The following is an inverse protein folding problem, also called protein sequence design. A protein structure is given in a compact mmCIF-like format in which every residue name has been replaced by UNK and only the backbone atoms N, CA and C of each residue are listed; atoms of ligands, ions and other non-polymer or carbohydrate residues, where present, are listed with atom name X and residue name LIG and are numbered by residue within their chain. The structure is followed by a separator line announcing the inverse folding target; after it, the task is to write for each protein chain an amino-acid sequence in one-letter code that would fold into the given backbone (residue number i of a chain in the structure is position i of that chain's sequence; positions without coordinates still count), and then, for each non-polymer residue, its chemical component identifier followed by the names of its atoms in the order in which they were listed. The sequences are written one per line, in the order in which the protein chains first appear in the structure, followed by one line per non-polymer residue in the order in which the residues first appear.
data_IF_336558788772
#
_entry.id   IF_336558788772
#
_cell.length_a   1.000
_cell.length_b   1.000
_cell.length_c   1.000
_cell.angle_alpha   90.00
_cell.angle_beta   90.00
_cell.angle_gamma   90.00
#
_symmetry.space_group_name_H-M   'P 1'
#
loop_
_entity.id
_entity.type
_entity.pdbx_description
1 polymer ?
#
# COMPACT_ATOMS: atom_id res chain seq x y z
N UNK A 1 0.24 -12.44 68.33
CA UNK A 1 0.16 -13.10 66.92
C UNK A 1 -1.51 -12.41 66.89
N UNK A 2 -2.33 -12.80 67.31
CA UNK A 2 -4.04 -12.49 66.46
C UNK A 2 -3.85 -11.17 65.91
N UNK A 3 -3.01 -9.76 66.82
CA UNK A 3 -2.92 -8.54 66.78
C UNK A 3 -2.29 -7.94 65.95
N UNK A 4 -1.14 -8.97 65.43
CA UNK A 4 -0.53 -9.01 64.19
C UNK A 4 -0.79 -9.22 63.15
N UNK A 5 -1.44 -9.89 62.79
CA UNK A 5 -2.26 -10.63 61.54
C UNK A 5 -3.40 -9.95 61.61
N UNK A 6 -4.23 -9.42 62.54
CA UNK A 6 -5.06 -7.94 62.52
C UNK A 6 -4.74 -6.57 61.73
N UNK A 7 -3.48 -6.60 61.91
CA UNK A 7 -2.53 -5.16 61.72
C UNK A 7 -2.11 -5.50 60.09
N UNK A 8 -1.50 -6.37 60.05
CA UNK A 8 -1.38 -7.01 58.34
C UNK A 8 -2.39 -6.63 57.55
N UNK A 9 -3.11 -7.33 57.70
CA UNK A 9 -4.80 -7.66 57.48
C UNK A 9 -4.92 -5.97 56.86
N UNK A 10 -5.09 -5.28 58.30
CA UNK A 10 -5.30 -3.65 57.92
C UNK A 10 -4.23 -2.57 57.22
N UNK A 11 -2.93 -3.31 56.84
CA UNK A 11 -2.37 -2.64 55.88
C UNK A 11 -2.39 -2.81 54.36
N UNK A 12 -2.41 -4.55 54.41
CA UNK A 12 -2.76 -5.12 52.74
C UNK A 12 -4.22 -4.36 52.22
N UNK A 13 -5.34 -3.89 52.71
CA UNK A 13 -6.83 -3.06 52.69
C UNK A 13 -6.08 -1.39 52.25
N UNK A 14 -4.79 -1.20 52.45
CA UNK A 14 -4.79 0.31 52.31
C UNK A 14 -3.73 0.01 50.51
N UNK A 15 -2.95 -0.52 50.85
CA UNK A 15 -1.85 -0.83 49.61
C UNK A 15 -2.73 -1.56 48.54
N UNK A 16 -3.77 -2.30 48.54
CA UNK A 16 -4.35 -3.06 47.40
C UNK A 16 -5.17 -1.68 46.80
N UNK A 17 -5.60 -0.70 47.10
CA UNK A 17 -6.36 0.21 46.50
C UNK A 17 -5.17 1.33 45.94
N UNK A 18 -4.31 1.70 46.68
CA UNK A 18 -3.26 3.02 46.11
C UNK A 18 -2.29 1.89 44.59
N UNK A 19 -2.16 0.66 44.94
CA UNK A 19 -1.39 -0.10 43.71
C UNK A 19 -2.42 -0.44 42.62
N UNK A 20 -3.66 -0.80 43.18
CA UNK A 20 -4.88 -1.24 42.01
C UNK A 20 -5.32 0.46 41.11
N UNK A 21 -5.09 1.44 42.04
CA UNK A 21 -5.44 3.07 41.57
C UNK A 21 -4.63 3.34 40.58
N UNK A 22 -3.23 3.32 41.06
CA UNK A 22 -1.63 3.42 39.77
C UNK A 22 -2.04 2.46 38.90
N UNK A 23 -2.33 1.35 38.83
CA UNK A 23 -1.91 0.07 37.74
C UNK A 23 -3.40 0.73 36.54
N UNK A 24 -4.73 0.92 37.40
CA UNK A 24 -6.07 0.95 36.56
C UNK A 24 -6.00 2.12 35.51
N UNK A 25 -5.18 3.48 36.56
CA UNK A 25 -5.05 4.78 35.96
C UNK A 25 -3.71 5.08 34.62
N UNK A 26 -3.35 3.64 34.65
CA UNK A 26 -1.86 4.04 33.93
C UNK A 26 -0.63 4.84 34.23
N UNK A 27 -1.06 5.93 35.46
CA UNK A 27 -0.15 6.23 36.37
C UNK A 27 1.01 5.62 37.12
N UNK A 28 1.34 3.84 36.55
CA UNK A 28 2.25 2.89 37.13
C UNK A 28 3.69 3.82 36.94
N UNK A 29 4.29 3.96 38.01
CA UNK A 29 5.57 4.90 37.33
C UNK A 29 6.46 4.16 36.32
N UNK A 30 7.13 4.67 35.24
CA UNK A 30 7.55 4.18 34.20
C UNK A 30 9.11 4.27 34.72
N UNK A 31 9.63 5.60 34.97
CA UNK A 31 11.30 5.46 35.63
C UNK A 31 11.55 4.68 36.81
N UNK A 32 12.49 4.46 36.88
CA UNK A 32 13.24 4.07 38.07
C UNK A 32 13.19 4.72 39.50
N UNK A 33 13.61 5.78 39.26
CA UNK A 33 13.15 7.55 40.24
C UNK A 33 11.56 7.48 40.59
N UNK A 34 10.92 7.29 39.57
CA UNK A 34 9.16 7.36 39.95
C UNK A 34 8.83 6.00 40.65
N UNK A 35 9.53 4.66 40.27
CA UNK A 35 9.59 3.84 40.94
C UNK A 35 9.94 3.41 42.38
N UNK A 36 11.37 4.05 42.96
CA UNK A 36 11.72 4.52 44.01
C UNK A 36 11.01 5.07 45.28
N UNK A 37 10.48 6.53 44.48
CA UNK A 37 9.37 7.07 45.17
C UNK A 37 8.30 6.60 45.57
N UNK A 38 7.28 6.06 44.75
CA UNK A 38 6.36 5.31 44.32
C UNK A 38 6.37 4.09 45.83
N UNK A 39 7.05 3.42 45.87
CA UNK A 39 7.85 2.22 46.38
C UNK A 39 8.21 3.17 48.15
N UNK A 40 9.08 4.03 47.97
CA UNK A 40 9.14 4.23 49.51
C UNK A 40 7.94 5.30 50.04
N UNK A 41 6.86 5.92 49.41
CA UNK A 41 6.05 6.33 49.79
C UNK A 41 4.54 5.72 50.05
N UNK A 42 4.28 4.28 49.77
CA UNK A 42 4.04 3.11 49.89
C UNK A 42 4.56 2.57 51.17
N UNK A 43 5.99 2.20 51.29
CA UNK A 43 6.01 1.48 52.54
C UNK A 43 6.25 2.60 53.89
N UNK A 44 6.42 3.83 53.42
CA UNK A 44 6.04 4.84 54.64
C UNK A 44 4.86 4.78 55.06
N UNK A 45 3.52 5.07 54.13
CA UNK A 45 1.93 4.51 54.66
C UNK A 45 1.53 3.18 55.29
N UNK A 46 2.53 2.42 55.08
CA UNK A 46 2.40 1.35 55.65
C UNK A 46 2.87 1.21 56.90
N UNK A 47 4.30 1.51 57.09
CA UNK A 47 4.61 1.34 58.53
C UNK A 47 4.07 2.50 59.37
N UNK A 48 3.56 3.94 58.92
CA UNK A 48 2.60 4.71 59.81
C UNK A 48 1.28 3.64 59.87
N UNK A 49 0.73 2.87 59.15
CA UNK A 49 -0.54 2.24 59.23
C UNK A 49 -0.15 1.01 60.69
N UNK A 50 1.13 0.49 60.87
CA UNK A 50 1.10 -0.84 61.28
C UNK A 50 1.30 0.08 62.88
N UNK A 51 1.22 1.27 63.00
CA UNK A 51 1.59 2.19 64.17
C UNK A 51 0.55 1.09 65.60
N UNK A 52 1.68 1.13 66.17
CA UNK A 52 0.57 0.87 67.84
C UNK A 52 0.09 2.08 68.35
N UNK A 53 0.32 3.23 68.03
CA UNK A 53 -0.29 4.63 68.42
C UNK A 53 -1.60 4.99 67.62
N UNK A 54 -2.65 5.21 68.15
CA UNK A 54 -4.10 4.91 67.22
C UNK A 54 -3.86 6.33 66.73
N UNK A 55 -3.21 7.55 66.93
CA UNK A 55 -3.20 8.88 65.90
C UNK A 55 -2.19 8.72 64.80
N UNK A 56 -0.99 7.79 65.27
CA UNK A 56 -0.32 7.80 63.92
C UNK A 56 -0.57 6.99 63.15
N UNK A 57 -1.43 5.80 63.40
CA UNK A 57 -2.50 5.04 62.58
C UNK A 57 -3.36 5.81 61.82
N UNK A 58 -4.14 6.49 62.61
CA UNK A 58 -4.96 7.11 61.52
C UNK A 58 -4.25 7.98 60.47
N UNK A 59 -2.94 8.96 60.41
CA UNK A 59 -2.51 9.57 59.79
C UNK A 59 -1.98 8.60 58.74
N UNK A 60 -1.51 7.39 58.90
CA UNK A 60 -0.59 6.97 57.57
C UNK A 60 -1.92 5.89 56.64
N UNK A 61 -2.83 5.45 57.32
CA UNK A 61 -4.66 5.46 56.73
C UNK A 61 -5.23 6.35 56.01
N UNK A 62 -5.36 7.60 56.31
CA UNK A 62 -5.81 8.46 55.64
C UNK A 62 -5.27 9.33 54.75
N UNK A 63 -3.38 9.10 54.91
CA UNK A 63 -2.44 10.06 53.88
C UNK A 63 -2.93 9.03 52.60
N UNK A 64 -2.86 7.72 53.17
CA UNK A 64 -2.76 6.70 51.87
C UNK A 64 -3.88 6.91 50.72
N UNK A 65 -5.29 7.00 51.32
CA UNK A 65 -6.10 7.18 50.85
C UNK A 65 -6.03 8.64 50.02
N UNK A 66 -5.74 9.51 50.60
CA UNK A 66 -5.90 10.71 50.07
C UNK A 66 -5.05 10.98 48.53
N UNK A 67 -3.88 10.39 49.30
CA UNK A 67 -3.07 9.79 47.76
C UNK A 67 -3.43 9.20 46.87
N UNK A 68 -4.44 8.15 47.07
CA UNK A 68 -5.65 6.74 46.13
C UNK A 68 -6.05 8.27 45.11
N UNK A 69 -6.93 9.21 46.15
CA UNK A 69 -7.79 9.93 45.40
C UNK A 69 -7.09 10.96 44.37
N UNK A 70 -5.90 11.49 45.06
CA UNK A 70 -5.08 12.30 44.30
C UNK A 70 -4.72 12.27 43.01
N UNK A 71 -4.23 10.08 42.71
CA UNK A 71 -4.03 9.67 42.00
C UNK A 71 -5.32 9.76 40.96
N UNK A 72 -6.53 9.35 41.33
CA UNK A 72 -7.66 9.76 40.42
C UNK A 72 -8.28 10.42 40.06
N UNK A 73 -8.42 12.08 40.56
CA UNK A 73 -8.46 13.34 39.91
C UNK A 73 -7.28 13.79 39.17
N UNK A 74 -6.25 13.31 39.14
CA UNK A 74 -5.02 13.26 38.30
C UNK A 74 -5.37 12.95 36.72
N UNK A 75 -5.88 11.54 36.92
CA UNK A 75 -5.87 10.78 35.66
C UNK A 75 -7.52 11.36 35.29
N UNK A 76 -8.44 11.87 36.09
CA UNK A 76 -9.93 12.67 35.31
C UNK A 76 -9.08 14.05 34.75
N UNK A 77 -8.25 14.57 34.87
CA UNK A 77 -7.77 15.81 34.40
C UNK A 77 -7.23 15.63 32.88
N UNK A 78 -6.74 14.04 32.89
CA UNK A 78 -5.82 13.88 31.96
C UNK A 78 -6.75 12.99 30.91
N UNK A 79 -8.60 13.48 30.85
CA UNK A 79 -9.22 12.88 30.00
C UNK A 79 -9.56 11.52 30.53
N UNK A 80 -9.17 10.93 31.38
CA UNK A 80 -10.41 9.58 31.61
C UNK A 80 -11.24 9.38 32.40
N UNK A 81 -12.53 10.14 32.22
CA UNK A 81 -14.13 9.77 32.54
C UNK A 81 -14.23 8.90 33.24
N UNK A 82 -13.74 7.27 32.60
CA UNK A 82 -14.12 6.85 33.15
C UNK A 82 -13.69 6.04 34.81
N UNK A 83 -12.73 7.07 35.33
CA UNK A 83 -12.37 6.88 36.93
C UNK A 83 -13.14 8.06 37.68
N UNK A 84 -13.95 8.36 37.25
CA UNK A 84 -15.69 8.49 38.16
C UNK A 84 -16.22 7.45 38.63
N UNK A 85 -16.07 6.20 38.24
CA UNK A 85 -16.46 5.30 38.49
C UNK A 85 -15.66 4.71 39.74
N UNK A 86 -14.74 4.85 39.99
CA UNK A 86 -13.79 4.63 41.02
C UNK A 86 -13.62 6.12 42.00
N UNK A 87 -13.52 6.96 42.15
CA UNK A 87 -13.71 8.35 42.53
C UNK A 87 -14.67 8.18 43.35
N UNK A 88 -16.08 7.96 43.46
CA UNK A 88 -17.32 8.06 44.18
C UNK A 88 -16.77 6.76 44.94
N UNK A 89 -16.57 5.97 44.84
CA UNK A 89 -16.74 4.49 46.00
C UNK A 89 -15.74 4.95 46.86
N UNK A 90 -14.13 5.48 46.12
CA UNK A 90 -12.85 6.01 46.68
C UNK A 90 -13.43 6.86 47.96
N UNK A 91 -13.87 7.78 47.52
CA UNK A 91 -14.81 9.22 48.84
C UNK A 91 -15.45 8.34 49.82
N UNK A 92 -16.43 7.62 49.15
CA UNK A 92 -17.41 7.07 49.71
C UNK A 92 -16.47 5.81 51.33
N UNK A 93 -15.59 5.23 50.84
CA UNK A 93 -14.77 4.03 51.67
C UNK A 93 -13.77 5.25 52.56
N UNK A 94 -13.47 6.50 51.62
CA UNK A 94 -12.12 7.13 53.12
C UNK A 94 -13.86 7.95 54.14
N UNK A 95 -14.21 8.28 53.61
CA UNK A 95 -16.17 8.92 54.65
C UNK A 95 -16.25 7.74 55.78
N UNK A 96 -16.38 6.75 55.41
CA UNK A 96 -16.70 6.03 56.13
C UNK A 96 -15.99 4.94 56.92
N UNK A 97 -14.24 5.63 56.87
CA UNK A 97 -13.31 5.23 57.56
C UNK A 97 -12.83 6.19 58.51
N UNK A 98 -13.15 7.11 58.19
CA UNK A 98 -12.70 8.37 58.90
C UNK A 98 -14.47 8.39 60.38
N UNK A 99 -15.37 8.16 59.99
CA UNK A 99 -16.71 7.94 60.84
C UNK A 99 -16.00 6.42 61.56
N UNK A 100 -15.35 5.63 61.08
CA UNK A 100 -14.63 4.33 62.20
C UNK A 100 -13.65 4.77 62.97
N UNK A 101 -12.66 5.71 62.43
CA UNK A 101 -11.31 6.51 63.52
C UNK A 101 -11.73 7.28 64.52
N UNK A 102 -12.81 8.18 64.12
CA UNK A 102 -13.46 9.59 65.12
C UNK A 102 -13.84 8.97 66.58
N UNK A 103 -14.61 7.78 66.19
CA UNK A 103 -14.56 7.18 67.72
C UNK A 103 -13.68 6.41 68.37
N UNK A 104 -12.91 5.97 67.49
CA UNK A 104 -11.46 5.00 68.03
C UNK A 104 -10.70 5.63 68.54
N UNK A 105 -10.76 7.28 68.32
CA UNK A 105 -10.13 8.24 69.17
C UNK A 105 -10.46 8.58 70.63
N UNK A 106 -11.47 7.59 71.44
CA UNK A 106 -11.76 8.51 72.99
C UNK A 106 -12.51 9.91 72.92
N UNK A 107 -12.91 10.35 71.89
CA UNK A 107 -13.63 11.78 71.84
C UNK A 107 -14.68 11.60 73.20
N UNK A 108 -14.96 12.93 73.38
CA UNK A 108 -16.05 12.90 74.60
C UNK A 108 -17.72 12.47 74.15
N UNK A 109 -17.44 13.09 72.98
CA UNK A 109 -18.68 13.08 71.86
C UNK A 109 -19.72 11.74 71.78
N UNK A 110 -18.20 10.47 71.63
CA UNK A 110 -19.10 9.40 71.43
C UNK A 110 -19.64 8.36 72.27
N UNK A 111 -20.93 8.70 72.59
CA UNK A 111 -21.05 7.28 73.57
C UNK A 111 -20.95 5.64 73.66
N UNK A 112 -20.26 4.76 74.46
CA UNK A 112 -20.24 3.69 74.09
C UNK A 112 -20.76 2.61 73.21
N UNK A 113 -21.83 3.22 73.39
CA UNK A 113 -23.33 2.44 72.02
C UNK A 113 -22.63 2.67 71.21
N UNK A 114 -22.77 3.79 70.75
CA UNK A 114 -22.26 4.43 69.08
C UNK A 114 -20.86 3.78 68.80
N UNK A 115 -20.12 3.68 69.68
CA UNK A 115 -18.68 3.26 69.42
C UNK A 115 -18.68 1.86 69.07
N UNK A 116 -19.45 0.86 70.09
CA UNK A 116 -19.46 -0.58 69.38
C UNK A 116 -20.23 -1.13 68.16
N UNK A 117 -21.31 -0.05 68.11
CA UNK A 117 -21.98 -0.47 66.49
C UNK A 117 -21.14 0.33 65.16
N UNK A 118 -20.57 1.60 65.55
CA UNK A 118 -19.71 1.70 64.39
C UNK A 118 -18.76 0.98 64.12
N UNK A 119 -17.33 0.33 65.31
CA UNK A 119 -16.59 -0.56 64.59
C UNK A 119 -17.05 -2.19 64.56
N UNK A 120 -18.44 -2.44 64.64
CA UNK A 120 -19.24 -3.93 63.89
C UNK A 120 -19.34 -3.89 62.93
N UNK A 121 -19.75 -2.44 62.01
CA UNK A 121 -20.24 -2.15 61.07
C UNK A 121 -19.01 -1.78 59.81
N UNK A 122 -17.51 -1.80 60.75
CA UNK A 122 -16.00 -1.13 60.05
C UNK A 122 -16.19 -1.96 59.03
N UNK A 123 -16.44 -3.54 58.86
CA UNK A 123 -15.73 -4.58 57.91
C UNK A 123 -17.33 -3.88 56.43
N UNK A 124 -17.57 -3.39 56.67
CA UNK A 124 -18.48 -2.97 55.32
C UNK A 124 -17.94 -1.50 54.01
N UNK A 125 -16.81 -0.82 54.91
CA UNK A 125 -16.47 -0.02 54.74
C UNK A 125 -15.78 -0.33 53.39
N UNK A 126 -15.04 -1.46 53.14
CA UNK A 126 -14.19 -1.73 51.80
C UNK A 126 -15.34 -1.90 50.27
N UNK A 127 -16.63 -2.55 50.66
CA UNK A 127 -16.96 -2.56 49.77
C UNK A 127 -17.57 -2.20 48.92
N UNK A 128 -18.01 -0.59 48.82
CA UNK A 128 -18.15 0.79 48.03
C UNK A 128 -16.79 0.74 46.80
N UNK A 129 -15.48 0.04 47.55
CA UNK A 129 -14.47 0.28 47.24
C UNK A 129 -14.41 -0.60 45.67
N UNK A 130 -14.44 -2.15 46.66
CA UNK A 130 -14.32 -3.28 45.66
C UNK A 130 -15.34 -3.84 44.41
N UNK A 131 -16.50 -2.85 44.60
CA UNK A 131 -17.66 -2.77 43.54
C UNK A 131 -17.07 -1.73 42.48
N UNK A 132 -16.51 -0.68 43.04
CA UNK A 132 -16.32 0.49 42.01
C UNK A 132 -15.33 0.09 41.17
N UNK A 133 -14.34 -0.82 41.52
CA UNK A 133 -13.25 -1.47 41.40
C UNK A 133 -13.47 -2.41 40.00
N UNK A 134 -14.66 -3.44 40.51
CA UNK A 134 -14.80 -4.46 39.99
C UNK A 134 -15.38 -3.75 38.42
N UNK A 135 -16.53 -3.04 38.60
CA UNK A 135 -17.24 -2.29 37.78
C UNK A 135 -16.01 -1.79 36.87
N UNK A 136 -15.48 -0.85 37.07
CA UNK A 136 -14.22 -0.44 36.53
C UNK A 136 -13.12 -1.24 35.51
N UNK A 137 -12.80 -2.36 36.55
CA UNK A 137 -12.32 -3.44 35.18
C UNK A 137 -13.24 -3.89 34.24
N UNK A 138 -13.90 -4.58 34.46
CA UNK A 138 -15.10 -5.14 33.25
C UNK A 138 -15.50 -4.22 32.19
N UNK A 139 -15.67 -2.81 32.74
CA UNK A 139 -15.66 -1.94 31.38
C UNK A 139 -14.78 -1.97 30.91
N UNK A 140 -13.46 -1.91 31.42
CA UNK A 140 -12.09 -1.22 30.82
C UNK A 140 -11.75 -2.73 30.01
N UNK A 141 -12.11 -4.08 30.48
CA UNK A 141 -11.70 -5.23 29.87
C UNK A 141 -13.04 -5.09 28.83
N UNK A 142 -14.27 -4.95 28.81
CA UNK A 142 -15.33 -4.83 27.70
C UNK A 142 -14.70 -3.47 26.61
N UNK A 143 -14.28 -2.46 26.84
CA UNK A 143 -13.53 -1.62 25.88
C UNK A 143 -12.18 -1.51 25.14
N UNK A 144 -11.47 -2.64 25.66
CA UNK A 144 -10.20 -3.31 25.54
C UNK A 144 -10.89 -4.87 24.19
N UNK A 145 -11.85 -5.42 24.31
CA UNK A 145 -12.22 -6.78 23.83
C UNK A 145 -12.83 -5.73 22.47
N UNK A 146 -13.85 -4.91 22.39
CA UNK A 146 -14.40 -4.34 21.19
C UNK A 146 -13.09 -3.76 20.22
N UNK A 147 -12.28 -2.91 20.92
CA UNK A 147 -11.37 -2.87 20.04
C UNK A 147 -10.59 -3.71 19.54
N UNK A 148 -10.00 -5.27 20.24
CA UNK A 148 -9.47 -5.63 19.53
C UNK A 148 -9.75 -6.45 18.70
N UNK A 149 -11.36 -6.64 18.89
CA UNK A 149 -12.46 -7.50 17.90
C UNK A 149 -12.65 -6.74 16.67
N UNK A 150 -12.48 -4.59 16.78
CA UNK A 150 -12.47 -4.44 15.75
C UNK A 150 -11.01 -3.85 15.12
N UNK A 151 -10.17 -4.26 15.46
CA UNK A 151 -8.72 -4.63 14.93
C UNK A 151 -8.78 -5.49 13.97
N UNK A 152 -9.27 -6.67 14.79
CA UNK A 152 -9.24 -8.19 14.23
C UNK A 152 -10.20 -8.15 12.86
N UNK A 153 -11.21 -7.67 12.79
CA UNK A 153 -11.82 -7.75 11.55
C UNK A 153 -11.48 -6.62 10.80
N UNK A 154 -10.54 -5.35 10.91
CA UNK A 154 -10.14 -4.39 9.56
C UNK A 154 -8.48 -5.61 9.22
N UNK A 155 -8.17 -6.09 10.07
CA UNK A 155 -7.02 -6.88 9.94
C UNK A 155 -7.31 -8.13 8.83
N UNK A 156 -8.47 -8.52 8.94
CA UNK A 156 -9.06 -9.83 8.61
C UNK A 156 -9.13 -9.71 6.88
N UNK A 157 -10.04 -7.70 7.09
CA UNK A 157 -10.89 -7.32 5.71
C UNK A 157 -9.30 -6.98 4.50
N UNK A 158 -8.34 -6.49 5.32
CA UNK A 158 -7.16 -6.44 4.47
C UNK A 158 -6.58 -7.60 3.97
N UNK A 159 -6.39 -8.55 4.81
CA UNK A 159 -5.66 -9.85 4.52
C UNK A 159 -6.59 -10.28 3.38
N UNK A 160 -8.10 -10.24 3.53
CA UNK A 160 -8.93 -10.57 2.39
C UNK A 160 -8.46 -9.68 0.72
N UNK A 161 -8.62 -8.47 0.97
CA UNK A 161 -8.24 -7.65 -0.03
C UNK A 161 -7.06 -8.01 -0.85
N UNK A 162 -6.01 -7.86 0.20
CA UNK A 162 -4.56 -8.27 -0.02
C UNK A 162 -4.46 -9.75 -1.12
N UNK A 163 -5.11 -10.43 -0.12
CA UNK A 163 -5.01 -12.04 -1.11
C UNK A 163 -5.69 -11.72 -2.45
N UNK A 164 -7.00 -11.11 -2.46
CA UNK A 164 -7.76 -10.57 -4.05
C UNK A 164 -6.73 -10.05 -4.94
N UNK A 165 -6.26 -9.33 -4.43
CA UNK A 165 -5.10 -8.63 -5.46
C UNK A 165 -4.15 -9.02 -5.91
N UNK A 166 -3.58 -9.73 -4.83
CA UNK A 166 -2.03 -11.15 -5.56
C UNK A 166 -3.10 -11.86 -6.05
N UNK A 167 -3.84 -12.63 -6.01
CA UNK A 167 -4.55 -13.86 -6.58
C UNK A 167 -5.15 -13.06 -7.81
N UNK A 168 -5.37 -11.76 -8.24
CA UNK A 168 -6.12 -11.34 -9.83
C UNK A 168 -4.55 -11.44 -10.40
N UNK A 169 -3.43 -10.46 -9.92
CA UNK A 169 -2.38 -10.61 -10.65
C UNK A 169 -1.20 -12.05 -10.55
N UNK A 170 -1.59 -12.71 -10.14
CA UNK A 170 -1.28 -14.52 -10.60
C UNK A 170 -1.69 -14.61 -11.78
N UNK A 171 -2.98 -14.65 -11.83
CA UNK A 171 -4.06 -14.89 -12.51
C UNK A 171 -3.59 -14.10 -14.05
N UNK A 172 -3.63 -13.19 -14.12
CA UNK A 172 -3.06 -12.57 -15.33
C UNK A 172 -1.81 -12.53 -15.87
N UNK A 173 -0.60 -12.99 -14.52
CA UNK A 173 0.59 -13.13 -15.09
C UNK A 173 0.58 -14.74 -15.80
N UNK A 174 -0.14 -15.58 -14.80
CA UNK A 174 -0.05 -17.04 -15.73
C UNK A 174 -1.11 -16.79 -17.44
N UNK A 175 -2.06 -15.71 -17.38
CA UNK A 175 -2.81 -16.30 -18.35
C UNK A 175 -1.80 -15.22 -19.69
N UNK A 176 -0.92 -14.00 -19.30
CA UNK A 176 -0.02 -13.37 -20.32
C UNK A 176 1.23 -14.53 -20.68
N UNK A 177 1.84 -15.46 -19.80
CA UNK A 177 2.65 -16.59 -19.92
C UNK A 177 2.00 -17.68 -21.26
N UNK A 178 0.64 -17.91 -20.62
CA UNK A 178 0.11 -18.56 -22.13
C UNK A 178 0.41 -17.92 -23.48
N UNK A 179 -0.19 -16.49 -23.40
CA UNK A 179 0.26 -16.52 -25.23
C UNK A 179 1.21 -16.33 -25.46
N UNK A 180 2.12 -16.03 -24.63
CA UNK A 180 4.14 -15.97 -24.88
C UNK A 180 3.95 -17.44 -25.46
N UNK A 181 3.47 -18.59 -24.67
CA UNK A 181 3.81 -19.76 -25.19
C UNK A 181 3.03 -19.99 -26.38
N UNK A 182 1.79 -19.65 -26.46
CA UNK A 182 0.91 -19.58 -28.09
C UNK A 182 1.92 -19.13 -29.16
N UNK A 183 2.60 -18.32 -29.21
CA UNK A 183 2.92 -17.15 -29.91
C UNK A 183 4.20 -17.39 -30.14
N UNK A 184 4.80 -18.10 -29.64
CA UNK A 184 6.16 -18.74 -29.41
C UNK A 184 6.14 -20.42 -30.34
N UNK A 185 5.07 -21.11 -29.96
CA UNK A 185 4.83 -22.07 -30.30
C UNK A 185 4.48 -22.47 -32.31
N UNK A 186 3.93 -21.12 -32.56
CA UNK A 186 3.11 -21.18 -33.90
C UNK A 186 4.05 -21.35 -34.92
N UNK A 187 5.16 -20.18 -34.61
CA UNK A 187 6.10 -19.83 -35.69
C UNK A 187 7.64 -21.26 -35.61
N UNK A 188 7.76 -21.80 -34.70
CA UNK A 188 8.61 -22.75 -33.99
C UNK A 188 8.28 -24.03 -34.79
N UNK A 189 6.90 -23.79 -34.74
CA UNK A 189 6.89 -25.43 -35.74
C UNK A 189 6.42 -24.86 -37.04
N UNK A 190 6.38 -23.65 -37.47
CA UNK A 190 6.07 -23.35 -38.79
C UNK A 190 7.68 -23.61 -39.33
N UNK A 191 8.72 -23.43 -38.30
CA UNK A 191 9.95 -23.39 -38.95
C UNK A 191 10.87 -24.92 -39.42
N UNK A 192 10.24 -25.66 -37.85
CA UNK A 192 10.68 -26.97 -38.05
C UNK A 192 9.85 -28.24 -39.02
N UNK A 193 8.59 -27.76 -39.68
CA UNK A 193 7.93 -28.01 -39.87
C UNK A 193 8.82 -27.89 -41.60
N UNK A 194 9.01 -26.94 -42.06
CA UNK A 194 9.82 -26.61 -43.34
C UNK A 194 11.01 -26.71 -43.45
N UNK A 195 11.51 -27.09 -42.09
CA UNK A 195 13.01 -28.04 -41.87
C UNK A 195 13.03 -29.47 -42.40
N UNK A 196 11.75 -30.16 -41.92
CA UNK A 196 11.34 -31.30 -42.23
C UNK A 196 11.30 -31.66 -43.70
N UNK A 197 10.05 -30.50 -44.39
CA UNK A 197 9.99 -30.41 -45.65
C UNK A 197 11.14 -30.24 -46.59
N UNK A 198 12.41 -29.75 -46.28
CA UNK A 198 13.45 -29.41 -46.62
C UNK A 198 14.25 -31.04 -46.87
N UNK A 199 14.16 -31.38 -45.87
CA UNK A 199 14.74 -32.70 -45.49
C UNK A 199 14.52 -34.00 -46.78
N UNK A 200 13.08 -33.90 -46.46
CA UNK A 200 12.53 -34.87 -47.47
C UNK A 200 12.49 -34.03 -49.04
N UNK A 201 12.51 -32.74 -49.23
CA UNK A 201 12.63 -32.29 -50.93
C UNK A 201 13.66 -31.39 -50.86
N UNK A 202 14.97 -31.31 -50.79
CA UNK A 202 15.48 -30.42 -51.07
C UNK A 202 15.50 -29.19 -52.27
N UNK A 203 15.01 -29.69 -52.77
CA UNK A 203 14.74 -28.80 -54.28
C UNK A 203 13.69 -27.60 -53.54
N UNK A 204 12.78 -27.83 -52.99
CA UNK A 204 11.98 -26.84 -52.49
C UNK A 204 12.50 -25.61 -51.42
N UNK A 205 13.60 -25.78 -51.59
CA UNK A 205 14.97 -24.67 -50.73
C UNK A 205 14.15 -22.74 -51.24
N UNK A 206 14.34 -22.88 -52.30
CA UNK A 206 14.33 -21.22 -52.82
C UNK A 206 12.39 -20.83 -52.61
N UNK A 207 11.61 -21.75 -52.89
CA UNK A 207 10.40 -21.22 -52.64
C UNK A 207 10.01 -21.17 -51.12
N UNK A 208 10.35 -22.22 -50.61
CA UNK A 208 10.53 -22.40 -48.66
C UNK A 208 11.47 -21.24 -47.80
N UNK A 209 12.33 -20.77 -48.49
CA UNK A 209 13.86 -20.29 -47.81
C UNK A 209 12.88 -18.88 -47.29
N UNK A 210 12.60 -18.25 -48.00
CA UNK A 210 11.89 -16.47 -47.96
C UNK A 210 11.10 -16.50 -46.51
N UNK A 211 9.61 -18.05 -46.63
CA UNK A 211 8.80 -18.15 -45.91
C UNK A 211 9.67 -18.40 -44.22
N UNK A 212 10.68 -19.58 -44.41
CA UNK A 212 11.62 -19.22 -42.74
C UNK A 212 12.14 -18.50 -42.28
N UNK A 213 12.53 -17.82 -43.47
CA UNK A 213 13.66 -16.54 -43.01
C UNK A 213 12.55 -15.42 -42.37
N UNK A 214 11.24 -14.97 -42.84
CA UNK A 214 10.36 -14.12 -42.38
C UNK A 214 9.59 -14.90 -40.87
N UNK A 215 9.79 -15.99 -40.74
CA UNK A 215 9.85 -16.93 -39.35
C UNK A 215 10.55 -16.42 -38.42
N UNK A 216 11.87 -16.58 -38.52
CA UNK A 216 13.34 -16.31 -37.95
C UNK A 216 13.42 -15.04 -37.72
N UNK A 217 12.88 -13.83 -38.48
CA UNK A 217 12.61 -12.42 -38.23
C UNK A 217 11.83 -12.17 -36.97
N UNK A 218 10.37 -13.01 -36.97
CA UNK A 218 9.54 -12.67 -36.34
C UNK A 218 10.00 -13.52 -34.96
N UNK A 219 10.48 -14.47 -34.99
CA UNK A 219 10.78 -15.02 -33.27
C UNK A 219 11.94 -14.35 -32.85
N UNK A 220 12.87 -13.46 -33.55
CA UNK A 220 13.90 -13.16 -33.05
C UNK A 220 13.27 -11.82 -32.64
N UNK A 221 12.55 -11.03 -33.07
CA UNK A 221 11.44 -9.56 -32.68
C UNK A 221 10.74 -10.19 -31.86
N UNK A 222 10.37 -11.17 -31.31
CA UNK A 222 9.61 -11.52 -29.99
C UNK A 222 10.17 -11.71 -29.15
N UNK A 223 11.68 -12.04 -29.17
CA UNK A 223 12.09 -12.42 -27.74
C UNK A 223 12.46 -11.27 -27.41
N UNK A 224 13.42 -10.56 -28.43
CA UNK A 224 13.85 -8.68 -28.20
C UNK A 224 12.61 -8.24 -26.98
N UNK A 225 11.50 -7.94 -27.59
CA UNK A 225 10.25 -7.30 -27.21
C UNK A 225 10.37 -8.07 -25.60
N UNK A 226 10.40 -9.07 -25.74
CA UNK A 226 9.83 -9.74 -24.40
C UNK A 226 10.81 -9.37 -23.34
N UNK A 227 12.30 -9.42 -23.79
CA UNK A 227 12.89 -9.08 -23.42
C UNK A 227 13.23 -7.64 -22.70
N UNK A 228 12.84 -6.62 -23.52
CA UNK A 228 12.58 -5.47 -23.15
C UNK A 228 11.67 -5.33 -22.40
N UNK A 229 10.29 -5.58 -22.07
CA UNK A 229 9.13 -5.44 -21.64
C UNK A 229 9.66 -6.18 -20.21
N UNK A 230 10.22 -7.23 -20.12
CA UNK A 230 10.76 -7.58 -18.38
C UNK A 230 11.32 -6.35 -17.99
N UNK A 231 12.46 -6.32 -18.85
CA UNK A 231 13.30 -5.46 -18.46
C UNK A 231 12.84 -3.98 -17.94
N UNK A 232 11.91 -3.51 -18.78
CA UNK A 232 10.87 -2.01 -18.30
C UNK A 232 10.25 -2.41 -17.19
N UNK A 233 9.50 -3.60 -17.23
CA UNK A 233 8.42 -4.24 -16.16
C UNK A 233 9.56 -3.83 -14.77
N UNK A 234 10.82 -4.24 -14.76
CA UNK A 234 11.92 -4.12 -13.27
C UNK A 234 12.68 -2.92 -13.23
N UNK A 235 12.09 -1.82 -13.71
CA UNK A 235 12.78 -0.74 -14.40
C UNK A 235 14.26 -0.30 -14.20
N UNK A 236 14.87 -1.21 -15.06
CA UNK A 236 16.25 -2.50 -15.15
C UNK A 236 16.78 -1.27 -16.65
N UNK A 237 15.98 -0.48 -17.01
CA UNK A 237 16.29 0.07 -18.76
C UNK A 237 16.99 1.26 -17.84
N UNK A 238 18.36 1.29 -18.57
CA UNK A 238 18.85 2.81 -18.17
C UNK A 238 19.35 3.39 -19.91
N UNK A 239 18.79 4.80 -19.64
CA UNK A 239 18.51 5.62 -21.22
C UNK A 239 20.58 5.98 -21.04
N UNK A 240 20.60 5.98 -22.48
CA UNK A 240 21.85 6.09 -22.95
C UNK A 240 21.50 7.46 -23.45
N UNK A 241 21.33 8.71 -22.69
CA UNK A 241 20.87 9.62 -23.25
C UNK A 241 22.19 11.22 -23.93
N UNK A 242 21.42 11.20 -24.60
CA UNK A 242 22.00 12.36 -25.85
C UNK A 242 21.19 13.56 -26.38
N UNK A 243 21.90 14.78 -27.19
CA UNK A 243 21.38 15.52 -28.09
C UNK A 243 20.51 14.66 -29.12
N UNK A 244 19.92 14.65 -29.51
CA UNK A 244 19.11 13.96 -30.36
C UNK A 244 18.20 14.38 -31.35
N UNK A 245 18.04 14.65 -32.94
CA UNK A 245 17.04 15.06 -33.72
C UNK A 245 16.13 13.93 -34.14
N UNK A 246 14.98 14.32 -33.16
CA UNK A 246 13.65 13.29 -33.32
C UNK A 246 13.16 13.31 -35.11
N UNK A 247 13.02 14.56 -35.69
CA UNK A 247 13.15 14.39 -36.95
C UNK A 247 14.08 13.20 -37.72
N UNK A 248 15.19 13.86 -37.78
CA UNK A 248 16.48 12.67 -38.11
C UNK A 248 16.13 11.32 -37.35
N UNK A 249 15.38 11.10 -36.56
CA UNK A 249 15.14 9.38 -36.30
C UNK A 249 14.12 9.11 -37.07
N UNK A 250 12.95 9.90 -36.80
CA UNK A 250 11.71 9.36 -37.69
C UNK A 250 12.40 9.69 -39.48
N UNK A 251 13.10 10.23 -39.89
CA UNK A 251 13.04 10.19 -41.63
C UNK A 251 14.05 8.55 -41.50
N UNK A 252 14.69 8.20 -40.77
CA UNK A 252 15.67 7.03 -40.78
C UNK A 252 15.10 5.79 -40.74
N UNK A 253 13.78 5.91 -39.64
CA UNK A 253 12.74 4.88 -39.58
C UNK A 253 11.79 4.72 -40.75
N UNK A 254 11.47 5.90 -41.17
CA UNK A 254 10.59 6.05 -42.90
C UNK A 254 10.98 5.32 -44.12
N UNK A 255 12.30 5.94 -43.99
CA UNK A 255 13.71 4.95 -45.09
C UNK A 255 13.58 3.80 -45.01
N UNK A 256 13.87 3.37 -43.47
CA UNK A 256 13.99 1.50 -43.46
C UNK A 256 12.47 0.60 -43.58
N UNK A 257 11.09 1.60 -43.00
CA UNK A 257 10.29 0.92 -43.22
C UNK A 257 9.66 1.06 -45.14
N UNK A 258 9.98 1.55 -46.14
CA UNK A 258 9.61 1.88 -47.19
C UNK A 258 9.39 1.06 -48.13
N UNK A 259 10.30 -0.12 -48.04
CA UNK A 259 10.66 -1.34 -48.66
C UNK A 259 9.29 -2.06 -48.16
N UNK A 260 8.97 -2.40 -46.78
CA UNK A 260 7.94 -2.92 -46.04
C UNK A 260 6.57 -2.32 -46.83
N UNK A 261 6.30 -1.02 -46.62
CA UNK A 261 5.29 -0.70 -46.77
C UNK A 261 4.94 -0.93 -48.37
N UNK A 262 5.90 -0.86 -49.36
CA UNK A 262 5.64 -0.86 -51.01
C UNK A 262 5.47 -2.27 -50.99
N UNK A 263 6.17 -3.30 -50.64
CA UNK A 263 5.88 -4.89 -50.78
C UNK A 263 4.11 -5.55 -50.65
N UNK A 264 3.83 -4.11 -49.11
CA UNK A 264 2.23 -4.27 -48.78
C UNK A 264 1.32 -3.54 -50.10
N UNK A 265 1.70 -2.28 -50.83
CA UNK A 265 1.02 -1.45 -51.71
C UNK A 265 0.34 -0.67 -50.53
N UNK A 266 1.40 -0.04 -49.68
CA UNK A 266 0.61 0.87 -49.01
C UNK A 266 1.76 2.44 -49.09
N UNK A 267 1.57 2.98 -49.43
CA UNK A 267 2.00 4.76 -49.59
C UNK A 267 2.73 5.08 -48.42
N UNK A 268 3.46 5.31 -47.99
CA UNK A 268 4.62 5.98 -47.31
C UNK A 268 4.83 7.28 -47.49
N UNK A 269 3.85 8.39 -47.02
CA UNK A 269 4.72 9.79 -47.10
C UNK A 269 5.05 10.23 -45.70
N UNK A 270 6.31 10.99 -46.17
CA UNK A 270 7.22 11.77 -44.73
C UNK A 270 7.06 13.08 -45.18
N UNK A 271 7.18 14.28 -43.89
CA UNK A 271 7.14 14.85 -44.02
C UNK A 271 7.19 15.72 -42.70
N UNK A 272 8.91 16.06 -42.79
CA UNK A 272 9.67 16.74 -41.58
C UNK A 272 9.97 18.29 -41.33
N UNK A 273 9.54 18.86 -40.01
CA UNK A 273 9.78 20.27 -40.38
C UNK A 273 10.99 19.86 -39.72
N UNK A 274 11.91 21.61 -39.42
CA UNK A 274 13.03 21.62 -38.99
C UNK A 274 13.49 20.70 -38.04
N UNK A 275 15.04 20.40 -37.35
CA UNK A 275 15.58 20.15 -36.32
C UNK A 275 14.95 20.12 -35.41
N UNK A 276 14.46 18.89 -34.84
CA UNK A 276 13.47 18.92 -33.19
C UNK A 276 14.66 18.36 -32.40
N UNK A 277 15.47 19.07 -31.44
CA UNK A 277 16.32 18.90 -30.77
C UNK A 277 15.94 17.78 -29.71
N UNK A 278 15.83 17.10 -29.12
CA UNK A 278 15.27 16.61 -27.68
C UNK A 278 16.82 15.79 -27.09
N UNK A 279 16.28 15.68 -25.72
CA UNK A 279 17.39 14.99 -24.70
C UNK A 279 16.71 13.13 -24.75
N UNK A 280 17.61 12.05 -25.05
CA UNK A 280 17.09 10.96 -25.03
C UNK A 280 17.99 10.02 -25.39
N UNK A 281 18.04 8.81 -25.76
CA UNK A 281 18.12 7.68 -26.13
C UNK A 281 17.98 7.45 -27.86
N UNK A 282 19.10 7.61 -29.09
CA UNK A 282 18.47 7.91 -30.41
C UNK A 282 17.98 6.37 -30.47
N UNK A 283 18.53 5.07 -29.68
CA UNK A 283 18.40 3.89 -30.62
C UNK A 283 16.46 3.34 -30.31
N UNK A 284 16.42 3.77 -28.83
CA UNK A 284 15.21 3.65 -27.90
C UNK A 284 13.88 4.75 -29.05
N UNK A 285 14.39 5.83 -29.18
CA UNK A 285 13.77 7.06 -29.69
C UNK A 285 13.13 6.42 -31.37
N UNK A 286 14.30 5.75 -31.85
CA UNK A 286 14.03 4.83 -33.16
C UNK A 286 12.96 3.48 -32.90
N UNK A 287 13.15 3.23 -31.84
CA UNK A 287 12.50 1.86 -31.32
C UNK A 287 11.10 1.94 -31.34
N UNK A 288 10.45 3.20 -30.79
CA UNK A 288 9.08 4.07 -30.67
C UNK A 288 9.15 3.84 -31.91
N UNK A 289 9.13 5.00 -32.65
CA UNK A 289 9.06 5.54 -34.41
C UNK A 289 8.73 3.98 -34.71
N UNK A 290 9.75 3.04 -34.97
CA UNK A 290 9.67 2.02 -35.59
C UNK A 290 8.31 1.20 -35.07
N UNK A 291 7.87 0.89 -34.23
CA UNK A 291 6.82 0.02 -33.64
C UNK A 291 5.93 1.62 -34.25
N UNK A 292 5.64 2.25 -34.07
CA UNK A 292 4.45 3.30 -34.77
C UNK A 292 4.26 3.34 -36.20
N UNK A 293 4.74 3.19 -36.82
CA UNK A 293 5.48 3.20 -38.30
C UNK A 293 4.93 1.26 -38.65
N UNK A 294 5.74 0.77 -38.06
CA UNK A 294 5.41 -0.84 -38.54
C UNK A 294 3.49 -0.92 -38.17
N UNK A 295 3.18 -0.43 -37.19
CA UNK A 295 2.13 -0.96 -36.64
C UNK A 295 0.85 0.08 -37.57
N UNK A 296 1.22 1.08 -37.98
CA UNK A 296 0.45 1.74 -39.50
C UNK A 296 0.41 0.65 -40.84
N UNK A 297 1.55 0.14 -40.87
CA UNK A 297 1.76 -0.36 -42.23
C UNK A 297 1.25 -1.46 -42.06
N UNK A 298 1.04 -2.37 -40.85
CA UNK A 298 0.17 -3.27 -40.57
C UNK A 298 -1.46 -3.50 -40.41
N UNK A 299 -1.99 -2.28 -39.78
CA UNK A 299 -3.52 -2.38 -40.05
C UNK A 299 -3.83 -1.21 -41.56
N UNK A 300 -3.55 -0.74 -42.13
CA UNK A 300 -3.51 -0.08 -43.51
C UNK A 300 -3.12 -0.98 -44.25
N UNK A 301 -4.84 -1.61 -45.37
CA UNK A 301 -4.76 -2.44 -46.23
C UNK A 301 -4.21 -1.77 -47.66
N UNK A 302 -3.71 -2.64 -48.16
CA UNK A 302 -3.49 -2.26 -49.58
C UNK A 302 -3.90 -1.27 -50.42
N UNK A 303 -3.41 -0.32 -50.76
CA UNK A 303 -3.90 1.16 -51.25
C UNK A 303 -4.07 1.88 -50.45
N UNK A 304 -3.80 1.87 -49.33
CA UNK A 304 -3.72 2.88 -48.07
C UNK A 304 -2.70 3.83 -48.06
N UNK A 305 -2.71 4.47 -47.30
CA UNK A 305 -1.77 5.71 -47.07
C UNK A 305 -1.33 5.80 -45.57
N UNK A 306 0.24 6.00 -45.43
CA UNK A 306 0.34 6.66 -43.95
C UNK A 306 1.58 7.79 -44.10
N UNK A 307 0.77 8.57 -43.07
CA UNK A 307 1.47 10.25 -43.46
C UNK A 307 2.30 10.19 -42.02
N UNK A 308 3.84 10.73 -41.94
CA UNK A 308 4.24 10.74 -41.02
C UNK A 308 5.07 11.86 -41.02
N UNK A 309 4.61 12.89 -39.78
CA UNK A 309 4.98 14.25 -39.64
C UNK A 309 5.39 14.45 -38.72
N UNK A 310 6.17 15.55 -38.36
CA UNK A 310 6.97 16.17 -37.37
C UNK A 310 7.11 17.65 -37.40
N UNK A 311 6.58 18.19 -35.84
CA UNK A 311 6.36 19.46 -35.67
C UNK A 311 6.66 20.12 -34.43
N UNK A 312 7.17 21.45 -33.86
CA UNK A 312 7.25 21.67 -32.55
C UNK A 312 5.81 22.54 -32.09
N UNK A 313 5.38 22.18 -31.22
CA UNK A 313 4.49 23.26 -30.39
C UNK A 313 4.55 22.90 -28.62
N UNK A 314 4.24 24.29 -28.50
CA UNK A 314 4.22 24.15 -26.87
C UNK A 314 5.40 23.70 -26.09
N UNK A 315 6.74 23.94 -26.74
CA UNK A 315 7.94 23.50 -26.12
C UNK A 315 8.15 21.75 -26.40
N UNK A 316 7.61 21.40 -27.23
CA UNK A 316 7.19 20.31 -27.36
C UNK A 316 7.81 19.87 -28.91
N UNK A 317 8.40 18.73 -28.78
CA UNK A 317 8.72 17.92 -30.21
C UNK A 317 7.85 17.03 -30.65
N UNK A 318 6.76 17.09 -31.15
CA UNK A 318 5.87 16.02 -31.87
C UNK A 318 6.11 15.41 -32.88
N UNK A 319 5.54 14.34 -33.18
CA UNK A 319 5.84 12.96 -34.22
C UNK A 319 4.49 12.16 -34.18
N UNK A 320 3.30 12.65 -35.87
CA UNK A 320 2.78 11.64 -35.69
C UNK A 320 2.56 11.22 -36.93
N UNK A 321 1.58 9.49 -36.83
CA UNK A 321 1.77 8.17 -37.44
C UNK A 321 0.41 8.26 -38.08
N UNK A 322 0.06 8.97 -38.75
CA UNK A 322 -1.30 8.86 -39.31
C UNK A 322 -1.42 7.69 -39.95
N UNK A 323 -2.48 6.81 -40.02
CA UNK A 323 -2.67 5.77 -41.17
C UNK A 323 -4.43 6.05 -41.88
N UNK A 324 -4.33 5.48 -42.72
CA UNK A 324 -6.12 5.18 -43.40
C UNK A 324 -6.24 4.22 -43.49
N UNK A 325 -5.77 3.35 -42.11
CA UNK A 325 -6.26 1.83 -41.89
C UNK A 325 -7.50 1.52 -41.38
N UNK A 326 -8.06 0.74 -40.57
CA UNK A 326 -9.25 0.14 -40.02
C UNK A 326 -9.75 1.07 -38.78
N UNK A 327 -9.01 1.91 -38.01
CA UNK A 327 -9.37 2.30 -37.32
C UNK A 327 -9.61 1.20 -35.73
N UNK A 328 -9.91 2.19 -34.67
CA UNK A 328 -9.94 1.78 -33.10
C UNK A 328 -10.78 2.05 -32.77
N UNK A 329 -12.14 1.36 -31.89
CA UNK A 329 -13.24 1.32 -31.47
C UNK A 329 -12.71 2.25 -30.08
N UNK A 330 -13.44 2.95 -29.78
CA UNK A 330 -13.40 3.88 -28.64
C UNK A 330 -13.31 3.00 -27.66
N UNK A 331 -13.82 2.16 -27.50
CA UNK A 331 -13.95 1.24 -26.14
C UNK A 331 -12.77 0.52 -25.94
N UNK A 332 -11.56 0.17 -27.14
CA UNK A 332 -10.19 -0.65 -27.65
C UNK A 332 -9.25 0.36 -27.32
N UNK A 333 -9.73 1.81 -27.22
CA UNK A 333 -8.59 2.54 -27.37
C UNK A 333 -7.79 2.91 -26.57
N UNK A 334 -8.45 2.68 -24.70
CA UNK A 334 -7.54 3.01 -23.25
C UNK A 334 -7.00 1.53 -23.94
N UNK A 335 -7.18 0.44 -23.69
CA UNK A 335 -6.61 -1.02 -24.14
C UNK A 335 -5.40 -1.26 -25.02
N UNK A 336 -5.47 -0.25 -25.85
CA UNK A 336 -4.29 -0.56 -27.45
C UNK A 336 -3.02 -0.57 -26.72
N UNK A 337 -2.50 -0.04 -25.57
CA UNK A 337 -1.67 0.05 -25.05
C UNK A 337 -1.26 -0.98 -24.04
N UNK A 338 -2.35 -1.75 -23.49
CA UNK A 338 -1.99 -3.03 -22.77
C UNK A 338 -1.22 -3.99 -23.28
N UNK A 339 -0.43 -5.03 -22.38
CA UNK A 339 0.33 -5.92 -22.85
C UNK A 339 -0.63 -6.65 -23.34
N UNK A 340 -0.28 -7.36 -24.73
CA UNK A 340 -1.19 -8.35 -25.44
C UNK A 340 -2.11 -8.13 -26.42
N UNK A 341 -2.74 -6.63 -26.32
CA UNK A 341 -3.84 -6.27 -26.52
C UNK A 341 -3.85 -6.92 -28.28
N UNK A 342 -4.72 -7.38 -28.89
CA UNK A 342 -5.11 -7.26 -29.66
C UNK A 342 -6.55 -6.91 -30.40
N UNK A 343 -7.15 -6.33 -31.30
CA UNK A 343 -8.52 -6.01 -31.71
C UNK A 343 -9.06 -7.62 -32.24
N UNK A 344 -10.71 -8.00 -32.04
CA UNK A 344 -11.27 -8.70 -32.31
C UNK A 344 -11.05 -8.67 -33.99
N UNK A 345 -11.21 -8.25 -34.82
CA UNK A 345 -11.24 -7.94 -35.83
C UNK A 345 -9.76 -8.84 -37.03
N UNK A 346 -8.90 -8.51 -36.09
CA UNK A 346 -7.41 -9.06 -36.52
C UNK A 346 -7.01 -10.38 -36.08
N UNK A 347 -7.35 -11.50 -36.79
CA UNK A 347 -7.05 -13.17 -36.09
C UNK A 347 -5.66 -13.36 -37.21
N UNK A 348 -4.87 -12.41 -37.58
CA UNK A 348 -3.44 -12.98 -38.06
C UNK A 348 -2.28 -12.49 -37.10
N UNK A 349 -1.86 -13.62 -36.78
CA UNK A 349 -0.67 -13.82 -35.67
C UNK A 349 0.63 -13.07 -35.99
N UNK A 350 0.92 -11.87 -37.13
CA UNK A 350 1.62 -11.29 -37.29
C UNK A 350 2.18 -9.80 -36.46
N UNK A 351 2.08 -10.09 -35.47
CA UNK A 351 2.35 -8.96 -34.64
C UNK A 351 2.32 -9.31 -32.96
N UNK A 352 3.08 -8.83 -31.97
CA UNK A 352 2.87 -9.73 -31.14
C UNK A 352 2.69 -9.09 -30.20
N UNK A 353 1.79 -7.67 -30.33
CA UNK A 353 0.79 -7.21 -28.86
C UNK A 353 1.57 -6.86 -27.80
N UNK A 354 3.18 -6.55 -28.22
CA UNK A 354 3.90 -5.90 -27.31
C UNK A 354 4.69 -4.26 -27.91
N UNK A 355 4.34 -3.74 -29.14
CA UNK A 355 5.03 -3.13 -29.72
C UNK A 355 4.78 -1.29 -28.83
N UNK A 356 3.17 -1.48 -28.72
CA UNK A 356 2.34 -0.15 -28.50
C UNK A 356 2.75 0.03 -27.06
N UNK A 357 2.90 -1.10 -25.66
CA UNK A 357 3.23 -1.02 -24.85
C UNK A 357 4.98 -0.68 -24.52
N UNK A 358 5.34 -1.32 -25.27
CA UNK A 358 6.90 -0.94 -25.46
C UNK A 358 7.17 0.42 -25.84
N UNK A 359 6.87 1.12 -27.02
CA UNK A 359 6.63 2.42 -27.19
C UNK A 359 5.89 3.18 -26.07
N UNK A 360 5.66 3.09 -25.36
CA UNK A 360 4.48 3.56 -24.65
C UNK A 360 5.24 4.14 -23.26
N UNK A 361 5.40 2.76 -22.66
CA UNK A 361 6.88 2.84 -21.77
C UNK A 361 8.48 3.51 -22.02
N UNK A 362 9.10 3.71 -22.60
CA UNK A 362 9.88 4.37 -23.61
C UNK A 362 9.85 5.55 -23.40
N UNK A 363 8.75 5.88 -24.04
CA UNK A 363 8.16 7.68 -24.18
C UNK A 363 7.80 8.23 -22.55
N UNK A 364 7.71 7.32 -21.72
CA UNK A 364 7.37 7.62 -20.79
C UNK A 364 8.84 7.99 -19.63
N UNK A 365 9.43 6.96 -20.02
CA UNK A 365 11.30 7.06 -20.02
C UNK A 365 11.90 8.18 -20.38
N UNK A 366 11.42 9.02 -21.56
CA UNK A 366 12.03 9.96 -21.99
C UNK A 366 11.52 11.29 -21.80
N UNK A 367 10.38 10.84 -20.49
CA UNK A 367 9.38 12.11 -19.61
C UNK A 367 8.61 12.77 -21.12
N UNK A 368 7.97 11.73 -22.11
CA UNK A 368 7.36 12.18 -23.08
C UNK A 368 5.95 11.33 -22.83
N UNK A 369 5.33 11.39 -23.84
CA UNK A 369 3.71 10.71 -23.64
C UNK A 369 3.34 10.24 -25.25
N UNK A 370 2.77 8.70 -25.67
CA UNK A 370 1.97 8.87 -27.07
C UNK A 370 0.55 8.95 -26.77
N UNK A 371 0.05 10.16 -27.59
CA UNK A 371 -1.24 10.55 -27.86
C UNK A 371 -2.09 8.98 -29.08
N UNK A 372 -3.15 9.25 -28.94
CA UNK A 372 -3.94 8.35 -29.70
C UNK A 372 -5.53 9.20 -30.15
N UNK A 373 -5.08 9.31 -31.29
CA UNK A 373 -6.51 9.93 -31.62
C UNK A 373 -7.15 8.76 -33.27
N UNK A 374 -8.58 8.22 -33.28
CA UNK A 374 -8.75 7.23 -34.10
C UNK A 374 -10.19 7.18 -34.30
N UNK A 375 -10.72 6.85 -35.26
CA UNK A 375 -11.79 6.07 -35.60
C UNK A 375 -12.14 5.35 -36.44
N UNK A 376 -12.89 4.43 -36.46
CA UNK A 376 -13.31 3.21 -37.16
C UNK A 376 -13.93 3.49 -38.69
N UNK A 377 -12.94 3.12 -39.29
CA UNK A 377 -12.99 2.82 -40.87
C UNK A 377 -12.27 4.24 -41.30
N UNK A 378 -11.87 5.25 -40.49
CA UNK A 378 -11.06 6.75 -41.29
C UNK A 378 -9.49 6.37 -40.80
N UNK A 379 -8.93 5.51 -39.75
CA UNK A 379 -7.80 5.09 -39.71
C UNK A 379 -7.23 5.32 -37.86
N UNK A 380 -5.81 5.41 -37.86
CA UNK A 380 -5.48 6.21 -36.96
C UNK A 380 -4.30 6.82 -36.32
N UNK A 381 -4.00 7.92 -35.64
CA UNK A 381 -3.20 8.84 -35.61
C UNK A 381 -2.38 8.67 -34.13
N UNK A 382 -1.23 8.19 -34.21
CA UNK A 382 -0.37 8.10 -32.99
C UNK A 382 0.45 9.24 -32.92
N UNK A 383 0.52 9.75 -32.09
CA UNK A 383 1.53 11.38 -31.97
C UNK A 383 2.58 10.90 -30.56
N UNK A 384 3.98 10.86 -30.70
CA UNK A 384 5.00 10.63 -29.89
C UNK A 384 4.87 12.09 -29.56
N UNK A 385 4.78 12.87 -28.64
CA UNK A 385 5.16 13.81 -27.61
C UNK A 385 6.27 13.86 -26.45
N UNK A 386 7.75 14.55 -27.25
CA UNK A 386 8.29 14.62 -26.34
C UNK A 386 9.02 15.78 -25.41
N UNK A 387 9.86 16.38 -24.45
CA UNK A 387 10.29 17.93 -24.04
C UNK A 387 11.17 18.12 -24.97
N UNK A 388 10.56 19.31 -25.75
CA UNK A 388 12.06 20.37 -26.93
C UNK A 388 13.12 20.11 -26.20
N UNK A 389 14.54 20.09 -26.21
CA UNK A 389 15.50 20.88 -25.88
C UNK A 389 15.82 22.23 -25.71
N UNK A 390 15.32 23.13 -24.87
CA UNK A 390 15.67 24.10 -24.99
C UNK A 390 17.31 24.79 -25.11
N UNK A 391 17.64 25.56 -26.22
CA UNK A 391 18.55 26.23 -26.59
C UNK A 391 19.61 26.70 -25.32
#
# INVERSE_FOLDING_TARGET
MVLFLRQGYFSLTVLAPIWLSAALTGMAPRTRQQKSLSLALTAGYVLLSLSTCPPVRAIGLLGGMAYCIGLLITAYWRGDRAVLLLLFPCAATVGLRVLVILPGLELPFFSESIRFYVMRCARIYDIPFTLGCMTFVCRRFALQFDRTEQLARELDQRVADRTRALTEETEARKSMMLNIFHDLRSPLFAVSSGLDTLEAAPEALPALLPALQQRMRFLRRLTEDLFLAAKLEQKQVLLNEDRVSLSEAAQAVCENCRSEAENKGVALCAQFDAELPVWGDAVRLQQILQNLVTNAIHYTPSGGTITVHSWEAESSALVCVQDTGCGIAPEDQAAVFDRYFHTTANTKHDSTGLGLTIAQELARLHHGEILLESEVGKGSCFTLKLPLLAD
#
